data_IF_194758614620
#
_entry.id   IF_194758614620
#
_cell.length_a   1.000
_cell.length_b   1.000
_cell.length_c   1.000
_cell.angle_alpha   90.00
_cell.angle_beta   90.00
_cell.angle_gamma   90.00
#
_symmetry.space_group_name_H-M   'P 1'
#
loop_
_entity.id
_entity.type
_entity.pdbx_description
1 polymer ?
#
# COMPACT_ATOMS: atom_id res chain seq x y z
N UNK A 1 -7.88 24.28 3.05
CA UNK A 1 -8.28 23.01 2.59
C UNK A 1 -8.11 21.73 3.35
N UNK A 2 -9.14 21.48 4.52
CA UNK A 2 -8.99 20.35 5.82
C UNK A 2 -9.41 19.07 4.78
N UNK A 3 -8.69 18.57 5.02
CA UNK A 3 -8.69 17.02 4.18
C UNK A 3 -9.80 16.33 4.76
N UNK A 4 -10.96 16.00 4.41
CA UNK A 4 -12.15 14.94 5.21
C UNK A 4 -11.40 14.19 5.94
N UNK A 5 -12.35 13.11 6.76
CA UNK A 5 -12.34 11.91 7.17
C UNK A 5 -12.26 10.96 6.46
N UNK A 6 -13.44 11.11 5.10
CA UNK A 6 -14.06 10.59 3.87
C UNK A 6 -12.64 10.12 3.13
N UNK A 7 -12.20 11.29 2.88
CA UNK A 7 -11.15 11.33 1.60
C UNK A 7 -9.72 10.93 2.30
N UNK A 8 -9.71 11.04 3.29
CA UNK A 8 -8.32 9.80 3.50
C UNK A 8 -8.55 8.49 3.83
N UNK A 9 -9.77 8.16 3.75
CA UNK A 9 -9.98 6.54 3.61
C UNK A 9 -10.43 6.06 2.87
N UNK A 10 -11.00 6.89 1.76
CA UNK A 10 -10.92 6.66 -0.08
C UNK A 10 -9.03 6.62 -0.68
N UNK A 11 -8.34 7.35 -0.07
CA UNK A 11 -7.02 7.63 -0.40
C UNK A 11 -6.21 6.36 0.17
N UNK A 12 -6.71 5.42 1.16
CA UNK A 12 -5.85 4.76 1.86
C UNK A 12 -6.20 3.14 1.35
N UNK A 13 -7.80 3.26 0.62
CA UNK A 13 -8.27 2.23 -0.15
C UNK A 13 -7.84 2.25 -1.20
N UNK A 14 -7.98 2.84 -2.08
CA UNK A 14 -7.35 3.56 -3.40
C UNK A 14 -5.58 2.82 -3.59
N UNK A 15 -5.05 3.18 -2.26
CA UNK A 15 -3.25 2.54 -2.13
C UNK A 15 -3.28 1.24 -2.19
N UNK A 16 -3.81 0.86 -1.79
CA UNK A 16 -4.30 -0.94 -1.21
C UNK A 16 -5.00 -1.42 -2.45
N UNK A 17 -5.78 -0.45 -2.92
CA UNK A 17 -6.64 -1.61 -4.32
C UNK A 17 -5.27 -1.89 -5.47
N UNK A 18 -4.61 -0.60 -5.50
CA UNK A 18 -3.65 -0.34 -6.78
C UNK A 18 -2.14 -1.04 -6.77
N UNK A 19 -1.65 -1.44 -4.98
CA UNK A 19 -0.75 -1.86 -4.57
C UNK A 19 -0.93 -3.89 -4.82
N UNK A 20 -2.16 -4.37 -4.67
CA UNK A 20 -2.69 -5.23 -4.35
C UNK A 20 -2.94 -5.92 -6.04
N UNK A 21 -3.56 -4.85 -7.02
CA UNK A 21 -3.80 -4.70 -8.28
C UNK A 21 -2.06 -5.46 -8.83
N UNK A 22 -0.84 -4.54 -8.65
CA UNK A 22 0.18 -4.41 -9.06
C UNK A 22 0.82 -5.85 -9.01
N UNK A 23 0.48 -6.41 -7.46
CA UNK A 23 1.12 -7.21 -7.39
C UNK A 23 0.78 -8.59 -7.05
N UNK A 24 -1.05 -8.77 -7.82
CA UNK A 24 -1.41 -9.71 -8.40
C UNK A 24 -0.81 -9.97 -9.79
N UNK A 25 -0.89 -9.01 -10.81
CA UNK A 25 -0.38 -8.68 -11.99
C UNK A 25 1.59 -9.44 -12.06
N UNK A 26 1.96 -8.62 -11.30
CA UNK A 26 3.66 -8.80 -11.04
C UNK A 26 3.62 -10.27 -10.91
N UNK A 27 2.94 -10.96 -9.79
CA UNK A 27 3.48 -12.16 -10.06
C UNK A 27 2.74 -13.47 -10.95
N UNK A 28 1.88 -13.39 -11.57
CA UNK A 28 1.41 -13.80 -12.61
C UNK A 28 1.96 -13.90 -13.98
N UNK A 29 2.85 -12.49 -14.18
CA UNK A 29 4.02 -12.54 -15.13
C UNK A 29 5.08 -12.88 -14.86
N UNK A 30 6.04 -12.54 -13.85
CA UNK A 30 7.20 -12.75 -13.27
C UNK A 30 7.46 -14.09 -13.05
N UNK A 31 6.52 -15.18 -12.01
CA UNK A 31 6.75 -16.15 -11.61
C UNK A 31 6.95 -17.09 -12.57
N UNK A 32 5.98 -17.11 -13.52
CA UNK A 32 6.54 -17.97 -15.27
C UNK A 32 7.69 -17.61 -15.75
N UNK A 33 8.00 -16.47 -15.85
CA UNK A 33 8.94 -16.14 -16.36
C UNK A 33 10.50 -16.60 -15.56
N UNK A 34 10.27 -16.78 -14.06
CA UNK A 34 11.82 -17.21 -13.65
C UNK A 34 11.68 -19.03 -13.52
N UNK A 35 10.73 -19.68 -14.11
CA UNK A 35 10.45 -20.83 -14.25
C UNK A 35 9.42 -21.51 -12.97
N UNK A 36 8.96 -20.63 -12.24
CA UNK A 36 8.41 -21.48 -10.92
C UNK A 36 6.82 -20.87 -11.42
N UNK A 37 5.98 -22.71 -10.74
CA UNK A 37 4.39 -22.35 -11.22
C UNK A 37 3.85 -22.58 -9.73
N UNK A 38 3.47 -21.55 -9.49
CA UNK A 38 2.68 -21.26 -8.19
C UNK A 38 1.21 -21.29 -8.40
N UNK A 39 0.38 -21.87 -7.07
CA UNK A 39 -0.74 -22.14 -7.25
C UNK A 39 -1.59 -21.09 -7.47
N UNK A 40 -3.16 -21.01 -7.67
CA UNK A 40 -3.82 -19.56 -7.76
C UNK A 40 -4.21 -19.28 -5.76
N UNK A 41 -4.29 -20.32 -4.87
CA UNK A 41 -4.14 -20.07 -4.10
C UNK A 41 -2.90 -19.24 -2.87
N UNK A 42 -1.45 -19.83 -3.99
CA UNK A 42 -0.12 -19.68 -3.14
C UNK A 42 -0.01 -17.53 -3.49
N UNK A 43 -0.39 -17.39 -4.69
CA UNK A 43 -0.80 -15.87 -5.31
C UNK A 43 -1.80 -15.32 -4.37
N UNK A 44 -2.77 -15.53 -4.63
CA UNK A 44 -3.77 -14.93 -2.96
C UNK A 44 -3.36 -15.05 -1.70
N UNK A 45 -2.34 -15.56 -1.35
CA UNK A 45 -1.55 -15.65 -0.34
C UNK A 45 -1.09 -14.14 -0.05
N UNK A 46 -0.11 -14.83 -1.16
CA UNK A 46 0.90 -13.67 -1.41
C UNK A 46 0.60 -12.24 -1.47
N UNK A 47 -0.58 -11.97 -2.33
CA UNK A 47 -1.47 -10.86 -2.48
C UNK A 47 -1.68 -10.41 -1.06
N UNK A 48 -2.38 -10.80 -0.64
CA UNK A 48 -3.04 -10.78 1.22
C UNK A 48 -2.16 -10.38 1.90
N UNK A 49 -0.46 -11.36 2.23
CA UNK A 49 0.19 -10.27 2.89
C UNK A 49 0.88 -9.38 2.30
N UNK A 50 1.53 -8.70 0.85
CA UNK A 50 1.42 -7.64 0.47
C UNK A 50 0.39 -6.55 0.39
N UNK A 51 -0.59 -7.01 0.65
CA UNK A 51 -1.91 -5.96 1.07
C UNK A 51 -1.30 -5.51 2.66
N UNK A 52 -1.38 -6.85 3.73
CA UNK A 52 -1.47 -6.46 4.63
C UNK A 52 -0.10 -5.61 4.99
N UNK A 53 1.02 -5.63 4.66
CA UNK A 53 2.36 -5.08 4.66
C UNK A 53 2.20 -3.66 4.00
N UNK A 54 1.62 -3.58 3.15
CA UNK A 54 1.12 -1.98 2.41
C UNK A 54 0.42 -1.23 3.87
N UNK A 55 -1.17 -1.94 3.51
CA UNK A 55 -1.79 -1.46 4.77
C UNK A 55 -0.68 -0.86 6.24
N UNK A 56 -0.21 -1.81 6.64
CA UNK A 56 0.96 -1.16 8.05
C UNK A 56 1.85 -0.42 7.72
N UNK A 57 2.52 -0.72 6.50
CA UNK A 57 3.54 0.90 5.83
C UNK A 57 2.65 2.23 5.95
N UNK A 58 1.56 2.40 5.80
CA UNK A 58 0.71 3.51 5.34
C UNK A 58 -0.04 4.03 7.07
N UNK A 59 -0.22 3.30 8.04
CA UNK A 59 -0.70 3.39 8.78
C UNK A 59 0.86 3.93 9.56
N UNK A 60 1.57 3.23 9.47
CA UNK A 60 3.01 3.30 10.52
C UNK A 60 3.44 4.73 10.18
N UNK A 61 3.79 5.17 8.51
CA UNK A 61 3.92 6.42 8.27
C UNK A 61 2.89 7.67 8.86
N UNK A 62 1.58 7.47 8.47
CA UNK A 62 0.31 8.08 9.41
C UNK A 62 1.09 8.32 10.66
N UNK A 63 0.97 7.37 11.71
CA UNK A 63 1.29 7.02 12.52
C UNK A 63 2.35 8.07 13.54
N UNK A 64 3.50 7.80 12.38
CA UNK A 64 4.76 8.55 12.79
C UNK A 64 4.69 10.00 12.75
N UNK A 65 4.08 10.55 11.65
CA UNK A 65 3.74 12.00 11.40
C UNK A 65 2.78 12.02 12.10
N UNK A 66 1.93 11.48 13.42
CA UNK A 66 1.09 11.92 14.38
C UNK A 66 -0.38 12.51 13.48
N UNK A 67 -0.11 11.84 11.62
CA UNK A 67 -1.72 12.02 11.11
C UNK A 67 -1.52 13.63 10.02
N UNK A 68 -0.42 13.91 10.06
CA UNK A 68 0.32 15.26 9.43
C UNK A 68 0.74 14.49 7.76
N UNK A 69 0.06 14.83 7.04
CA UNK A 69 1.21 14.34 5.66
C UNK A 69 2.30 14.68 5.62
N UNK A 70 3.84 14.00 5.15
CA UNK A 70 4.96 14.23 4.99
C UNK A 70 5.14 15.69 4.92
N UNK A 71 4.70 15.93 3.79
CA UNK A 71 4.76 17.27 3.59
C UNK A 71 4.69 18.34 4.29
N UNK A 72 3.48 18.03 4.97
CA UNK A 72 3.08 19.27 6.17
C UNK A 72 4.27 18.91 7.46
N UNK A 73 4.95 17.87 7.94
CA UNK A 73 6.12 17.45 8.70
C UNK A 73 7.23 18.46 8.37
N UNK A 74 7.77 18.16 7.09
CA UNK A 74 8.36 18.60 6.78
C UNK A 74 8.69 20.11 6.33
N UNK A 75 7.49 20.42 6.47
CA UNK A 75 7.56 21.93 6.37
C UNK A 75 7.66 22.60 7.44
N UNK A 76 7.01 22.22 8.29
CA UNK A 76 6.84 22.40 10.00
C UNK A 76 8.41 22.53 10.45
N UNK A 77 9.23 21.46 10.25
CA UNK A 77 10.80 21.47 10.91
C UNK A 77 11.46 22.27 10.18
N UNK A 78 11.21 22.63 8.71
CA UNK A 78 12.55 23.45 8.00
C UNK A 78 11.89 25.32 8.06
N UNK A 79 11.10 25.21 9.12
CA UNK A 79 10.92 26.70 8.93
C UNK A 79 11.16 26.94 10.53
#
# INVERSE_FOLDING_TARGET
>A
MKQSKIDSILEVLTNILIGAAIALVAQLFWFPLIGKTFSMSDNLYTMAFFTLVSFIRTYCIRRMFNGKSVYQFVKETFK
#
